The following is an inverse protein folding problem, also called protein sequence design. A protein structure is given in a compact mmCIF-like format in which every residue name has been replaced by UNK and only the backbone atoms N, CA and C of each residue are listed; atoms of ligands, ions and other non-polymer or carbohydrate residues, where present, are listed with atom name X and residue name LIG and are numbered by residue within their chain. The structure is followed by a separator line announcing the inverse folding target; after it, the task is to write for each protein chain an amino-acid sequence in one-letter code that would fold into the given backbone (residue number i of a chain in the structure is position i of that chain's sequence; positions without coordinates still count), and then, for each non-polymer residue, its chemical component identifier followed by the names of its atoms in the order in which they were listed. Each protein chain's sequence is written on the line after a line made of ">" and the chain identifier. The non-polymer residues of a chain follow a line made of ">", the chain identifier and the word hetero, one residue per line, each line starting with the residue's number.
data_IF_121617661743
#
_entry.id   IF_121617661743
#
_cell.length_a   1.000
_cell.length_b   1.000
_cell.length_c   1.000
_cell.angle_alpha   90.00
_cell.angle_beta   90.00
_cell.angle_gamma   90.00
#
_symmetry.space_group_name_H-M   'P 1'
#
loop_
_entity.id
_entity.type
_entity.pdbx_description
1 polymer ?
#
# COMPACT_ATOMS: atom_id res chain seq x y z
N UNK A 1 -14.87 -9.81 14.10
CA UNK A 1 -15.32 -8.48 13.55
C UNK A 1 -15.66 -7.36 14.23
N UNK A 2 -15.26 -6.08 14.36
CA UNK A 2 -16.12 -4.84 14.80
C UNK A 2 -17.58 -4.83 14.29
N UNK A 3 -18.11 -5.21 15.70
CA UNK A 3 -19.82 -4.97 15.12
C UNK A 3 -20.20 -3.39 15.31
N UNK A 4 -21.19 -2.92 14.83
CA UNK A 4 -21.69 -1.44 14.96
C UNK A 4 -22.40 -1.25 15.98
N UNK A 5 -23.04 -2.03 16.74
CA UNK A 5 -22.98 -2.16 18.27
C UNK A 5 -21.47 -0.84 19.27
N UNK A 6 -20.15 -1.20 18.75
CA UNK A 6 -19.02 -0.46 19.28
C UNK A 6 -19.61 1.12 18.97
N UNK A 7 -19.70 1.46 17.83
CA UNK A 7 -20.05 3.01 16.95
C UNK A 7 -20.81 3.71 18.24
N UNK A 8 -22.42 3.01 18.49
CA UNK A 8 -23.30 3.48 19.56
C UNK A 8 -23.17 4.13 21.03
N UNK A 9 -21.96 2.88 21.39
CA UNK A 9 -21.22 3.17 23.07
C UNK A 9 -20.12 4.11 23.23
N UNK A 10 -19.44 4.38 22.00
CA UNK A 10 -17.94 5.18 21.82
C UNK A 10 -18.45 6.75 20.98
N UNK A 11 -19.55 7.11 20.66
CA UNK A 11 -19.77 7.95 20.01
C UNK A 11 -19.15 9.49 20.56
N UNK A 12 -18.87 9.46 21.76
CA UNK A 12 -18.55 11.16 22.45
C UNK A 12 -17.19 10.71 22.52
N UNK A 13 -16.61 9.68 22.84
CA UNK A 13 -14.85 9.85 22.55
C UNK A 13 -14.23 10.06 20.91
N UNK A 14 -15.30 9.29 20.24
CA UNK A 14 -14.93 9.65 18.70
C UNK A 14 -15.23 10.85 18.30
N UNK A 15 -16.12 11.58 18.80
CA UNK A 15 -16.77 12.84 18.29
C UNK A 15 -15.37 13.97 18.96
N UNK A 16 -15.12 13.42 20.26
CA UNK A 16 -13.69 14.54 20.99
C UNK A 16 -12.64 14.37 19.88
N UNK A 17 -12.45 12.70 19.95
CA UNK A 17 -11.34 12.61 18.22
C UNK A 17 -11.59 13.42 16.93
N UNK A 18 -12.08 13.38 16.80
CA UNK A 18 -12.74 13.70 15.44
C UNK A 18 -12.37 15.63 15.51
N UNK A 19 -12.71 16.01 16.46
CA UNK A 19 -12.62 17.67 16.68
C UNK A 19 -11.57 17.60 17.00
N UNK A 20 -10.74 17.00 17.85
CA UNK A 20 -8.68 17.21 17.77
C UNK A 20 -8.25 16.87 16.68
N UNK A 21 -8.76 15.75 16.16
CA UNK A 21 -7.59 15.59 14.49
C UNK A 21 -7.71 16.74 13.88
N UNK A 22 -9.38 17.53 13.49
CA UNK A 22 -9.49 18.05 12.44
C UNK A 22 -8.31 19.97 13.21
N UNK A 23 -8.21 19.76 14.37
CA UNK A 23 -7.65 20.70 14.89
C UNK A 23 -5.91 20.68 14.65
N UNK A 24 -5.58 19.64 15.12
CA UNK A 24 -4.26 18.68 14.68
C UNK A 24 -4.17 19.08 13.11
N UNK A 25 -4.80 18.53 11.90
CA UNK A 25 -4.51 18.79 10.68
C UNK A 25 -4.78 20.40 10.33
N UNK A 26 -5.26 21.22 10.65
CA UNK A 26 -5.47 22.71 10.65
C UNK A 26 -3.54 23.08 10.93
N UNK A 27 -3.47 23.13 12.10
CA UNK A 27 -2.04 23.31 12.77
C UNK A 27 -1.41 22.91 11.76
N UNK A 28 -0.95 21.11 11.20
CA UNK A 28 -0.17 21.05 10.59
C UNK A 28 0.01 21.75 9.35
N UNK A 29 -1.13 22.05 8.66
CA UNK A 29 -1.48 22.41 7.25
C UNK A 29 -0.93 23.97 7.07
N UNK A 30 -0.88 24.84 8.21
CA UNK A 30 -0.65 26.31 8.21
C UNK A 30 0.91 26.15 8.90
N UNK A 31 1.76 24.72 9.07
CA UNK A 31 2.79 25.21 9.51
C UNK A 31 3.25 25.25 10.70
N UNK A 32 2.44 25.59 11.25
CA UNK A 32 2.58 26.28 12.75
C UNK A 32 3.37 25.64 14.22
N UNK A 33 3.17 24.09 13.39
CA UNK A 33 4.31 23.17 14.42
C UNK A 33 5.47 23.22 14.81
N UNK A 34 5.88 22.46 15.70
CA UNK A 34 7.01 22.07 15.33
C UNK A 34 6.96 20.57 14.94
N UNK A 35 8.17 19.95 15.01
CA UNK A 35 8.63 18.30 14.41
C UNK A 35 8.17 17.53 15.58
N UNK A 36 8.47 18.27 16.61
CA UNK A 36 7.90 17.02 17.99
C UNK A 36 6.86 16.81 17.99
N UNK A 37 5.62 18.73 17.90
CA UNK A 37 4.47 18.13 18.17
C UNK A 37 3.87 17.05 17.20
N UNK A 38 4.30 17.49 15.97
CA UNK A 38 3.65 16.89 14.94
C UNK A 38 4.21 14.87 15.10
N UNK A 39 4.86 14.71 15.59
CA UNK A 39 5.59 13.11 15.85
C UNK A 39 4.34 13.18 16.75
N UNK A 40 4.20 13.72 17.92
CA UNK A 40 2.63 13.39 19.04
C UNK A 40 1.27 13.33 18.19
N UNK A 41 1.20 14.27 17.33
CA UNK A 41 0.36 14.09 16.49
C UNK A 41 -0.26 12.89 16.03
N UNK A 42 1.09 12.29 15.16
CA UNK A 42 1.34 10.81 14.66
C UNK A 42 1.02 10.03 15.59
N UNK A 43 1.58 9.64 16.76
CA UNK A 43 1.30 8.74 17.80
C UNK A 43 -0.11 8.86 17.98
N UNK A 44 -0.69 9.82 18.04
CA UNK A 44 -2.48 9.65 18.55
C UNK A 44 -3.06 9.20 17.44
N UNK A 45 -3.06 9.44 16.11
CA UNK A 45 -3.62 9.03 15.11
C UNK A 45 -2.87 7.43 14.97
N UNK A 46 -2.18 6.80 15.35
CA UNK A 46 -1.50 5.86 15.00
C UNK A 46 -2.54 4.72 16.19
N UNK A 47 -2.47 5.11 17.69
CA UNK A 47 -3.60 4.62 18.49
C UNK A 47 -4.48 4.73 18.09
N UNK A 48 -5.30 5.55 17.39
CA UNK A 48 -7.08 5.56 17.13
C UNK A 48 -7.02 4.71 16.00
N UNK A 49 -6.08 4.58 14.79
CA UNK A 49 -6.43 3.97 13.80
C UNK A 49 -5.88 2.25 14.13
N UNK A 50 -5.67 1.90 15.42
CA UNK A 50 -4.61 0.51 15.53
C UNK A 50 -6.50 -0.02 16.37
N UNK A 51 -7.17 0.89 17.11
CA UNK A 51 -8.54 0.61 17.51
C UNK A 51 -9.45 0.08 16.84
N UNK A 52 -10.30 -1.22 17.29
CA UNK A 52 -11.69 -1.64 16.69
C UNK A 52 -12.36 -0.60 15.69
N UNK A 53 -12.51 0.57 16.26
CA UNK A 53 -13.40 1.33 15.31
C UNK A 53 -12.63 2.50 14.67
N UNK A 54 -11.17 1.90 14.08
CA UNK A 54 -10.07 2.83 13.78
C UNK A 54 -10.21 3.05 12.42
N UNK A 55 -11.35 2.50 11.49
CA UNK A 55 -11.76 2.97 10.41
C UNK A 55 -12.64 4.71 10.36
N UNK A 56 -13.02 4.69 11.39
CA UNK A 56 -14.02 6.13 11.23
C UNK A 56 -12.68 7.06 11.27
N UNK A 57 -11.71 7.29 11.47
CA UNK A 57 -10.43 8.28 11.59
C UNK A 57 -9.22 7.95 10.06
N UNK A 58 -9.46 6.69 9.44
CA UNK A 58 -9.46 7.34 7.99
C UNK A 58 -9.15 7.63 6.85
N UNK A 59 -10.29 8.34 6.97
CA UNK A 59 -10.02 9.42 5.67
C UNK A 59 -9.06 10.60 6.36
N UNK A 60 -9.49 10.92 7.79
CA UNK A 60 -8.38 12.03 7.92
C UNK A 60 -7.13 11.65 8.20
N UNK A 61 -6.44 10.46 8.21
CA UNK A 61 -5.27 10.19 8.76
C UNK A 61 -4.76 10.26 7.74
N UNK A 62 -5.11 9.72 6.57
CA UNK A 62 -4.75 10.01 5.20
C UNK A 62 -4.49 11.81 4.26
N UNK A 63 -5.76 12.47 4.58
CA UNK A 63 -5.09 13.69 5.20
C UNK A 63 -4.17 14.45 5.75
N UNK A 64 -4.07 14.14 7.31
CA UNK A 64 -2.94 14.29 7.82
C UNK A 64 -1.52 13.90 6.99
N UNK A 65 -1.59 12.54 6.65
CA UNK A 65 -0.07 12.53 5.79
C UNK A 65 0.10 13.44 4.85
N UNK A 66 -0.95 13.89 3.97
CA UNK A 66 -0.69 14.80 2.96
C UNK A 66 0.06 15.98 3.58
N UNK A 67 -0.73 16.48 4.46
CA UNK A 67 -0.37 17.87 5.44
C UNK A 67 1.17 17.51 5.88
N UNK A 68 1.27 16.44 6.29
CA UNK A 68 2.82 16.26 6.63
C UNK A 68 3.89 16.02 5.61
N UNK A 69 3.44 15.66 4.65
CA UNK A 69 4.55 15.31 3.60
C UNK A 69 4.30 16.77 2.92
N UNK A 70 3.64 17.71 2.87
CA UNK A 70 4.04 19.31 2.66
C UNK A 70 4.62 19.65 3.71
N UNK A 71 4.28 19.99 5.05
CA UNK A 71 4.86 20.35 6.59
C UNK A 71 6.74 19.50 6.12
N UNK A 72 6.70 18.62 5.75
CA UNK A 72 8.14 17.97 6.07
C UNK A 72 8.97 18.62 4.32
N UNK A 73 8.71 18.53 3.50
CA UNK A 73 8.87 19.65 2.29
C UNK A 73 9.57 21.06 3.06
N UNK A 74 9.07 21.98 3.23
CA UNK A 74 9.13 23.22 4.25
C UNK A 74 10.44 22.82 4.77
N UNK A 75 10.85 22.01 5.82
CA UNK A 75 11.46 22.00 6.50
C UNK A 75 12.45 21.38 5.99
N UNK A 76 12.44 20.66 5.23
CA UNK A 76 13.89 20.15 4.22
C UNK A 76 14.37 21.66 3.71
N UNK A 77 13.39 22.06 3.37
CA UNK A 77 13.99 23.95 2.96
C UNK A 77 14.72 24.79 3.49
N UNK A 78 14.38 24.47 4.91
CA UNK A 78 14.48 25.59 6.12
C UNK A 78 15.67 25.06 6.48
N UNK A 79 16.37 23.37 6.35
CA UNK A 79 17.55 22.91 6.44
C UNK A 79 17.76 22.14 7.71
N UNK A 80 16.34 22.05 8.30
CA UNK A 80 15.93 21.09 9.72
C UNK A 80 15.68 20.21 9.99
N UNK A 81 16.63 19.65 11.13
CA UNK A 81 16.76 17.94 11.43
C UNK A 81 15.21 17.14 10.98
N UNK A 82 15.40 16.32 10.10
CA UNK A 82 14.69 15.92 9.37
C UNK A 82 13.84 14.17 10.19
N UNK A 83 12.97 14.55 11.11
CA UNK A 83 12.75 13.39 12.20
C UNK A 83 11.49 13.15 11.51
N UNK A 84 10.71 13.60 10.50
CA UNK A 84 9.66 13.21 10.40
C UNK A 84 9.66 12.55 8.66
N UNK A 85 10.45 12.12 8.14
CA UNK A 85 11.16 11.58 7.29
C UNK A 85 10.84 9.86 7.91
N UNK A 86 11.16 9.78 9.31
CA UNK A 86 11.45 8.30 9.97
C UNK A 86 10.24 7.90 10.24
N UNK A 87 9.06 8.72 10.84
CA UNK A 87 8.17 8.26 11.69
C UNK A 87 6.88 8.48 10.37
N UNK A 88 7.07 8.97 9.19
CA UNK A 88 5.79 9.12 7.91
C UNK A 88 5.55 7.95 7.30
N UNK A 89 6.50 7.61 7.35
CA UNK A 89 6.54 6.21 6.74
C UNK A 89 5.79 4.82 7.53
N UNK A 90 6.56 5.12 8.35
CA UNK A 90 5.79 4.07 9.97
C UNK A 90 4.13 4.74 9.66
N UNK A 91 3.36 6.08 9.88
CA UNK A 91 1.97 6.53 9.54
C UNK A 91 1.59 5.61 8.88
N UNK A 92 2.49 5.64 7.29
CA UNK A 92 1.83 5.42 6.25
C UNK A 92 1.69 3.91 6.08
N UNK A 93 1.91 3.07 6.85
CA UNK A 93 2.42 1.65 6.76
C UNK A 93 1.20 1.41 8.06
N UNK A 94 1.12 1.92 9.16
CA UNK A 94 -0.29 1.49 9.89
C UNK A 94 -1.61 1.76 8.82
N UNK A 95 -1.68 3.31 8.68
CA UNK A 95 -2.74 3.13 8.10
C UNK A 95 -3.20 2.35 6.75
N UNK A 96 -2.25 1.98 6.12
CA UNK A 96 -2.42 0.60 4.89
C UNK A 96 -2.79 -0.15 5.61
N UNK A 97 -2.03 -1.21 6.55
CA UNK A 97 -2.41 -2.45 6.81
C UNK A 97 -3.80 -1.89 7.66
N UNK A 98 -4.07 -1.24 8.11
CA UNK A 98 -5.68 -0.46 9.12
C UNK A 98 -6.74 -0.98 8.12
N UNK A 99 -6.19 -0.17 6.58
CA UNK A 99 -7.48 -0.34 5.67
C UNK A 99 -7.51 -1.88 5.07
N UNK A 100 -6.29 -2.90 5.51
CA UNK A 100 -6.67 -4.17 4.86
C UNK A 100 -7.69 -4.95 6.12
N UNK A 101 -7.72 -4.55 7.06
CA UNK A 101 -8.48 -5.30 8.08
C UNK A 101 -10.19 -5.21 7.68
N UNK A 102 -10.40 -4.49 6.61
CA UNK A 102 -11.97 -3.70 6.53
C UNK A 102 -12.75 -4.52 5.48
N UNK A 103 -14.03 -4.77 5.10
CA UNK A 103 -14.43 -5.35 3.59
C UNK A 103 -14.66 -3.88 3.18
N UNK A 104 -14.91 -4.41 1.88
CA UNK A 104 -14.90 -2.95 0.58
C UNK A 104 -16.13 -2.11 0.77
N UNK A 105 -17.27 -2.60 1.13
CA UNK A 105 -18.43 -1.63 1.46
C UNK A 105 -17.99 -0.32 2.76
N UNK A 106 -17.32 -1.24 3.77
CA UNK A 106 -17.27 -0.16 4.77
C UNK A 106 -15.88 0.13 4.66
N UNK A 107 -14.74 0.27 3.57
CA UNK A 107 -14.14 0.82 2.94
C UNK A 107 -14.44 1.89 2.44
N UNK A 108 -15.48 2.12 1.66
CA UNK A 108 -15.91 3.08 0.99
C UNK A 108 -16.54 3.75 1.55
N UNK A 109 -17.74 3.59 2.17
CA UNK A 109 -18.14 4.43 3.60
C UNK A 109 -17.35 5.15 4.45
N UNK A 110 -16.58 4.79 4.95
CA UNK A 110 -15.72 5.53 5.41
C UNK A 110 -14.48 6.40 5.19
N UNK A 111 -13.87 5.93 3.65
CA UNK A 111 -12.80 6.88 2.84
C UNK A 111 -13.05 7.51 2.25
N UNK A 112 -14.43 7.30 1.89
CA UNK A 112 -14.93 7.86 0.44
C UNK A 112 -14.15 7.67 -0.28
N UNK A 113 -14.82 6.31 -0.75
CA UNK A 113 -14.11 5.32 -1.93
C UNK A 113 -12.42 5.57 -2.02
N UNK A 114 -11.59 5.47 -1.20
CA UNK A 114 -10.17 5.94 -0.88
C UNK A 114 -10.02 7.21 -1.83
N UNK A 115 -10.65 8.43 -2.42
CA UNK A 115 -10.66 9.83 -2.96
C UNK A 115 -9.40 10.07 -2.53
N UNK A 116 -8.68 9.95 -0.95
CA UNK A 116 -7.81 10.56 -0.66
C UNK A 116 -6.48 9.86 -0.83
N UNK A 117 -6.38 8.67 -0.84
CA UNK A 117 -5.15 7.83 -1.43
C UNK A 117 -4.35 8.29 -2.78
N UNK A 118 -5.50 8.62 -4.04
CA UNK A 118 -5.16 8.88 -5.28
C UNK A 118 -4.26 10.19 -5.18
N UNK A 119 -4.80 10.98 -4.00
CA UNK A 119 -4.37 12.27 -3.74
C UNK A 119 -2.72 12.28 -3.26
N UNK A 120 -2.96 11.29 -2.32
CA UNK A 120 -1.75 11.11 -1.57
C UNK A 120 -0.54 10.29 -2.45
N UNK A 121 -1.06 9.50 -3.20
CA UNK A 121 0.51 9.37 -4.10
C UNK A 121 0.64 10.17 -4.81
N UNK A 122 -0.18 11.30 -5.64
CA UNK A 122 -0.04 12.12 -6.33
C UNK A 122 1.38 13.18 -5.51
N UNK A 123 0.74 13.82 -4.47
CA UNK A 123 1.95 14.40 -3.71
C UNK A 123 2.88 13.61 -2.97
N UNK A 124 2.94 12.43 -2.60
CA UNK A 124 3.86 11.82 -2.49
C UNK A 124 5.26 11.70 -3.42
N UNK A 125 4.59 11.62 -5.12
CA UNK A 125 5.52 11.80 -6.13
C UNK A 125 5.87 13.00 -6.29
N UNK A 126 5.03 14.47 -6.23
CA UNK A 126 5.65 15.27 -6.01
C UNK A 126 6.68 16.10 -5.65
N UNK A 127 6.22 15.59 -4.01
CA UNK A 127 7.12 15.76 -3.17
C UNK A 127 8.79 15.20 -3.13
N UNK A 128 8.63 13.70 -3.42
CA UNK A 128 10.06 13.42 -3.56
C UNK A 128 10.48 13.87 -5.03
N UNK A 129 10.38 13.47 -5.59
CA UNK A 129 10.60 14.29 -7.41
C UNK A 129 11.18 16.27 -7.00
N UNK A 130 10.92 16.61 -6.53
CA UNK A 130 10.79 18.27 -6.70
C UNK A 130 12.17 18.21 -5.14
N UNK A 131 11.90 17.54 -3.82
CA UNK A 131 12.24 18.11 -3.16
C UNK A 131 13.81 16.96 -2.60
N UNK A 132 13.56 16.19 -2.98
CA UNK A 132 14.75 15.46 -2.52
C UNK A 132 15.46 14.53 -3.25
N UNK A 133 15.15 14.43 -4.66
CA UNK A 133 15.76 13.97 -5.86
C UNK A 133 16.83 12.55 -5.70
N UNK A 134 15.77 11.66 -4.43
CA UNK A 134 16.44 10.43 -4.01
C UNK A 134 15.59 9.20 -4.25
N UNK A 135 16.26 8.70 -5.05
CA UNK A 135 15.56 7.17 -5.63
C UNK A 135 15.16 6.08 -4.37
N UNK A 136 15.98 6.70 -3.16
CA UNK A 136 15.78 5.55 -1.94
C UNK A 136 14.64 5.65 -1.11
N UNK A 137 14.20 6.78 -1.24
CA UNK A 137 12.82 7.35 -0.34
C UNK A 137 11.97 7.39 -1.37
N UNK A 138 11.82 7.55 -2.51
CA UNK A 138 10.67 7.26 -3.83
C UNK A 138 10.26 5.57 -3.69
N UNK A 139 11.63 4.87 -2.94
CA UNK A 139 11.14 3.34 -2.53
C UNK A 139 10.59 2.71 -1.85
N UNK A 140 10.68 3.46 -0.59
CA UNK A 140 10.21 3.51 0.90
C UNK A 140 9.12 3.61 0.60
N UNK A 141 7.88 5.13 0.56
CA UNK A 141 6.84 4.68 0.50
C UNK A 141 5.61 4.00 -0.55
N UNK A 142 6.82 3.71 -1.45
CA UNK A 142 6.11 2.97 -2.64
C UNK A 142 5.70 1.53 -2.70
N UNK A 143 6.93 0.55 -1.68
CA UNK A 143 7.13 -0.65 -0.86
C UNK A 143 5.76 -0.34 0.02
N UNK A 144 5.53 0.31 0.62
CA UNK A 144 4.47 0.63 1.61
C UNK A 144 3.27 -0.11 0.97
N UNK A 145 2.96 0.96 0.07
CA UNK A 145 1.61 1.07 -0.73
C UNK A 145 1.47 -0.25 -1.53
N UNK A 146 2.98 -0.80 -2.66
CA UNK A 146 2.79 -2.26 -3.62
C UNK A 146 2.32 -3.29 -1.97
N UNK A 147 2.95 -3.33 -1.12
CA UNK A 147 3.45 -4.54 -0.82
C UNK A 147 2.31 -4.61 0.41
N UNK A 148 0.86 -3.55 0.45
CA UNK A 148 -0.71 -3.70 0.65
C UNK A 148 -1.55 -4.25 -0.01
N UNK A 149 -0.79 -3.76 -1.36
CA UNK A 149 -1.77 -3.96 -2.66
C UNK A 149 -1.47 -5.77 -2.72
N UNK A 150 -0.29 -5.92 -2.42
CA UNK A 150 -0.01 -7.28 -2.68
C UNK A 150 0.08 -8.21 -1.31
N UNK A 151 0.27 -7.77 -0.53
CA UNK A 151 -0.53 -8.63 1.00
C UNK A 151 -2.13 -9.00 0.70
N UNK A 152 -3.03 -7.83 0.18
CA UNK A 152 -4.33 -8.06 0.30
C UNK A 152 -4.70 -9.50 -0.78
N UNK A 153 -4.15 -9.04 -2.29
CA UNK A 153 -4.19 -10.22 -3.25
C UNK A 153 -3.56 -11.54 -2.27
N UNK A 154 -2.47 -11.34 -2.02
CA UNK A 154 -1.81 -12.72 -0.59
C UNK A 154 -3.09 -13.27 -0.05
N UNK A 155 -3.42 -12.32 0.54
CA UNK A 155 -4.72 -13.10 1.40
C UNK A 155 -5.69 -13.81 0.62
N UNK A 156 -6.15 -12.99 -0.18
CA UNK A 156 -7.34 -13.78 -1.11
C UNK A 156 -6.70 -14.96 -1.99
N UNK A 157 -5.79 -15.34 -2.42
CA UNK A 157 -4.82 -16.78 -2.88
C UNK A 157 -4.54 -17.51 -1.59
N UNK A 158 -4.47 -17.19 -0.20
CA UNK A 158 -4.29 -18.28 0.61
C UNK A 158 -6.08 -18.55 1.14
N UNK A 159 -6.92 -17.56 1.02
CA UNK A 159 -8.41 -17.97 1.46
C UNK A 159 -9.11 -19.10 0.31
N UNK A 160 -8.20 -18.94 -0.94
CA UNK A 160 -9.04 -19.40 -2.41
C UNK A 160 -7.85 -21.14 -2.09
N UNK A 161 -6.91 -21.31 -1.81
CA UNK A 161 -6.03 -22.60 -1.76
C UNK A 161 -6.20 -23.31 -0.60
N UNK A 162 -7.24 -22.60 0.75
CA UNK A 162 -7.82 -23.31 1.71
C UNK A 162 -8.74 -23.98 1.41
N UNK A 163 -9.96 -23.67 0.16
CA UNK A 163 -10.84 -24.22 -0.04
C UNK A 163 -11.11 -25.33 -1.10
N UNK A 164 -9.89 -25.24 -1.83
CA UNK A 164 -9.80 -26.24 -2.66
C UNK A 164 -10.68 -25.69 -4.19
N UNK A 165 -10.93 -24.82 -4.52
CA UNK A 165 -12.11 -24.05 -4.82
C UNK A 165 -12.49 -23.42 -6.48
N UNK A 166 -10.77 -22.88 -6.47
CA UNK A 166 -10.73 -22.07 -7.07
C UNK A 166 -9.79 -21.83 -8.07
N UNK A 167 -9.70 -21.57 -9.79
CA UNK A 167 -8.42 -21.77 -10.34
C UNK A 167 -7.78 -20.15 -10.22
N UNK A 168 -6.36 -20.12 -8.99
CA UNK A 168 -6.07 -19.23 -8.58
C UNK A 168 -6.02 -18.18 -9.60
N UNK A 169 -5.50 -18.67 -10.79
CA UNK A 169 -5.22 -17.83 -11.95
C UNK A 169 -6.10 -16.86 -12.03
N UNK A 170 -7.31 -17.09 -12.19
CA UNK A 170 -8.59 -16.44 -12.06
C UNK A 170 -9.40 -15.34 -10.90
N UNK A 171 -8.50 -15.20 -9.87
CA UNK A 171 -8.56 -14.61 -8.57
C UNK A 171 -8.42 -13.26 -9.28
N UNK A 172 -10.26 -12.68 -8.81
CA UNK A 172 -10.36 -11.23 -8.75
C UNK A 172 -9.47 -10.20 -7.74
N UNK A 173 -8.92 -8.98 -8.32
CA UNK A 173 -7.91 -8.97 -6.80
C UNK A 173 -9.02 -7.92 -6.23
N UNK A 174 -8.96 -8.11 -4.71
CA UNK A 174 -9.42 -7.31 -3.73
C UNK A 174 -9.68 -5.87 -3.85
N UNK A 175 -10.38 -5.30 -3.62
CA UNK A 175 -10.86 -3.69 -4.15
C UNK A 175 -9.77 -2.71 -3.27
N UNK A 176 -9.23 -3.09 -2.38
CA UNK A 176 -7.97 -1.97 -1.63
C UNK A 176 -7.11 -2.12 -2.90
N UNK A 177 -6.39 -3.69 -3.15
CA UNK A 177 -5.48 -4.14 -3.99
C UNK A 177 -5.60 -3.02 -5.67
N UNK A 178 -6.81 -3.60 -5.74
CA UNK A 178 -7.31 -2.63 -7.33
C UNK A 178 -7.24 -1.30 -7.35
N UNK A 179 -7.69 -0.50 -6.48
CA UNK A 179 -7.03 0.63 -5.88
C UNK A 179 -6.26 1.41 -5.55
N UNK A 180 -5.29 0.64 -5.11
CA UNK A 180 -3.56 1.04 -5.12
C UNK A 180 -2.95 1.23 -6.74
N UNK A 181 -3.29 -0.56 -7.02
CA UNK A 181 -2.87 -0.46 -9.02
C UNK A 181 -2.92 0.47 -9.78
N UNK A 182 -4.34 0.67 -9.89
CA UNK A 182 -4.90 1.39 -10.85
C UNK A 182 -4.45 3.13 -9.92
N UNK A 183 -4.31 3.30 -9.32
CA UNK A 183 -3.63 4.83 -9.17
C UNK A 183 -2.02 4.38 -8.70
N UNK A 184 -1.47 3.16 -9.47
CA UNK A 184 0.00 3.23 -8.98
C UNK A 184 0.76 2.52 -10.62
N UNK A 185 0.48 1.33 -10.39
CA UNK A 185 1.42 0.57 -11.58
C UNK A 185 0.76 0.71 -12.91
N UNK A 186 -0.40 0.89 -13.11
CA UNK A 186 -1.54 1.43 -14.20
C UNK A 186 -1.19 2.53 -14.79
N UNK A 187 -0.81 3.50 -13.94
CA UNK A 187 -0.08 4.79 -14.54
C UNK A 187 0.70 4.52 -15.32
N UNK A 188 0.90 5.05 -16.18
CA UNK A 188 2.62 5.33 -17.30
C UNK A 188 3.32 5.95 -16.41
N UNK A 189 3.29 6.97 -15.72
CA UNK A 189 3.72 8.34 -14.56
C UNK A 189 4.45 6.96 -13.96
N UNK A 190 4.06 6.42 -13.39
CA UNK A 190 4.60 5.60 -12.17
C UNK A 190 5.16 4.41 -12.33
N UNK A 191 5.21 3.67 -13.59
CA UNK A 191 5.76 2.65 -13.86
C UNK A 191 6.87 2.25 -13.56
N UNK A 192 7.82 3.40 -14.07
CA UNK A 192 9.27 2.61 -13.42
C UNK A 192 9.52 2.83 -12.26
N UNK A 193 9.52 3.64 -11.26
CA UNK A 193 9.51 3.65 -9.72
C UNK A 193 8.82 2.55 -9.13
N UNK A 194 7.41 1.93 -9.59
CA UNK A 194 6.81 0.66 -9.18
C UNK A 194 8.07 -0.65 -9.24
N UNK A 195 8.54 -0.14 -10.84
CA UNK A 195 9.09 -1.86 -11.64
C UNK A 195 10.43 -1.99 -10.35
N UNK A 196 11.12 -0.83 -10.60
CA UNK A 196 12.39 -0.67 -9.87
C UNK A 196 11.92 -1.27 -8.38
N UNK A 197 11.09 -0.85 -7.65
CA UNK A 197 10.41 -1.27 -5.70
C UNK A 197 10.15 -2.41 -6.37
N UNK A 198 9.47 -3.37 -6.87
CA UNK A 198 9.31 -4.68 -7.35
C UNK A 198 10.18 -5.52 -7.39
N UNK A 199 10.93 -4.84 -8.14
CA UNK A 199 12.81 -5.89 -8.36
C UNK A 199 13.55 -5.62 -7.30
N UNK A 200 13.14 -5.01 -6.42
CA UNK A 200 13.95 -5.18 -4.78
C UNK A 200 13.54 -5.61 -3.72
N UNK A 201 12.15 -5.52 -3.96
CA UNK A 201 10.98 -6.31 -2.55
C UNK A 201 11.13 -7.92 -3.07
N UNK A 202 11.09 -8.16 -4.14
CA UNK A 202 10.91 -9.67 -4.41
C UNK A 202 11.99 -10.58 -3.97
N UNK A 203 13.39 -10.34 -3.47
CA UNK A 203 13.96 -11.07 -3.01
C UNK A 203 13.98 -11.49 -1.44
N UNK A 204 12.66 -10.71 -1.17
CA UNK A 204 12.24 -10.52 0.11
C UNK A 204 10.77 -11.71 0.56
N UNK A 205 10.39 -11.60 -0.59
CA UNK A 205 8.74 -12.30 -0.78
C UNK A 205 8.92 -13.92 -0.35
N UNK A 206 7.61 -14.47 0.42
CA UNK A 206 7.44 -15.94 -0.14
C UNK A 206 6.59 -15.86 -1.35
N UNK A 207 6.73 -17.33 -1.44
CA UNK A 207 6.01 -17.91 -2.81
C UNK A 207 4.39 -16.99 -2.94
N UNK A 208 3.71 -16.40 -1.80
CA UNK A 208 2.50 -16.36 -2.23
C UNK A 208 2.48 -15.08 -2.60
N UNK A 209 3.17 -14.01 -1.85
CA UNK A 209 3.64 -12.88 -2.43
C UNK A 209 4.34 -12.48 -3.70
N UNK A 210 5.20 -14.04 -4.54
CA UNK A 210 5.58 -13.86 -5.69
C UNK A 210 4.37 -14.07 -6.78
N UNK A 211 3.36 -14.84 -6.15
CA UNK A 211 2.56 -15.44 -7.23
C UNK A 211 1.60 -14.05 -7.65
N UNK A 212 1.38 -13.38 -6.29
CA UNK A 212 0.23 -11.91 -6.36
C UNK A 212 0.84 -11.03 -7.13
N UNK A 213 2.42 -10.99 -7.24
CA UNK A 213 2.89 -9.97 -8.22
C UNK A 213 3.27 -10.53 -9.47
N UNK A 214 3.16 -12.05 -10.13
CA UNK A 214 3.03 -12.74 -11.07
C UNK A 214 1.68 -12.48 -11.77
N UNK A 215 0.39 -12.57 -10.78
CA UNK A 215 -0.97 -12.00 -11.03
C UNK A 215 -1.05 -10.81 -11.48
N UNK A 216 -0.31 -9.97 -10.92
CA UNK A 216 -0.70 -8.63 -11.39
C UNK A 216 -0.03 -8.49 -12.47
N UNK A 217 1.12 -8.80 -12.96
CA UNK A 217 1.79 -8.79 -14.32
C UNK A 217 1.37 -9.52 -14.90
N UNK A 218 0.67 -10.56 -15.48
CA UNK A 218 -0.06 -11.28 -16.27
C UNK A 218 -1.21 -10.21 -16.21
N UNK A 219 -2.03 -9.77 -15.62
CA UNK A 219 -3.37 -8.87 -15.88
C UNK A 219 -2.54 -7.43 -16.43
N UNK A 220 -1.50 -7.40 -16.46
CA UNK A 220 -1.01 -5.78 -16.80
C UNK A 220 -0.29 -6.32 -18.43
N UNK A 221 0.04 -7.07 -18.51
CA UNK A 221 -0.17 -8.08 -20.09
C UNK A 221 -1.18 -7.56 -20.86
N UNK A 222 -2.42 -7.90 -20.70
CA UNK A 222 -3.40 -7.41 -21.22
C UNK A 222 -4.32 -6.20 -21.39
N UNK A 223 -3.38 -5.10 -20.68
CA UNK A 223 -3.32 -3.66 -20.70
C UNK A 223 -2.78 -3.12 -21.16
N UNK A 224 -3.27 -1.81 -22.75
CA UNK A 224 -2.49 -1.32 -23.30
C UNK A 224 -1.38 -0.95 -23.45
N UNK A 225 -0.13 -1.26 -22.51
CA UNK A 225 1.02 -1.02 -21.62
C UNK A 225 2.51 -1.33 -22.56
N UNK A 226 2.97 -0.18 -22.74
CA UNK A 226 4.27 0.32 -23.52
C UNK A 226 5.29 -0.73 -23.08
N UNK A 227 5.28 -1.34 -21.85
CA UNK A 227 6.76 -1.60 -21.06
C UNK A 227 6.64 -3.30 -20.77
N UNK A 228 6.31 -3.99 -21.79
CA UNK A 228 6.46 -5.35 -22.16
C UNK A 228 8.06 -6.34 -21.40
N UNK A 229 9.25 -5.12 -22.40
CA UNK A 229 10.52 -5.60 -21.74
C UNK A 229 10.18 -5.71 -20.49
N UNK A 230 10.21 -4.67 -19.74
CA UNK A 230 9.90 -4.21 -18.10
C UNK A 230 9.35 -5.45 -17.11
N UNK A 231 8.27 -6.05 -17.79
CA UNK A 231 7.40 -6.73 -16.76
C UNK A 231 7.77 -8.45 -17.37
N UNK A 232 8.81 -8.02 -18.33
CA UNK A 232 9.56 -9.39 -18.60
C UNK A 232 10.71 -9.67 -17.69
N UNK A 233 12.02 -8.63 -17.62
CA UNK A 233 13.10 -8.40 -16.53
C UNK A 233 12.18 -8.75 -15.10
N UNK A 234 11.22 -8.06 -15.00
CA UNK A 234 10.43 -8.45 -13.24
C UNK A 234 10.40 -9.85 -13.14
N UNK A 235 9.71 -10.48 -14.37
CA UNK A 235 9.32 -12.07 -14.14
C UNK A 235 10.59 -13.11 -14.21
N UNK A 236 11.47 -12.92 -15.00
CA UNK A 236 12.71 -13.28 -14.63
C UNK A 236 13.81 -13.32 -13.45
N UNK A 237 13.65 -12.15 -12.83
CA UNK A 237 14.11 -11.88 -11.46
C UNK A 237 12.95 -12.91 -10.64
N UNK A 238 12.01 -12.85 -11.04
CA UNK A 238 10.78 -13.25 -9.88
C UNK A 238 11.42 -15.28 -9.69
N UNK A 239 11.43 -15.37 -11.18
CA UNK A 239 11.80 -16.98 -11.93
C UNK A 239 13.17 -17.14 -10.79
N UNK A 240 14.03 -16.45 -11.18
CA UNK A 240 15.13 -16.75 -10.39
C UNK A 240 15.45 -16.98 -9.00
N UNK A 241 14.31 -15.94 -8.21
CA UNK A 241 14.75 -15.77 -7.15
C UNK A 241 13.66 -17.20 -6.90
N UNK A 242 12.74 -17.05 -7.24
CA UNK A 242 11.84 -18.45 -6.75
C UNK A 242 12.50 -20.28 -6.87
N UNK A 243 13.35 -20.02 -8.00
CA UNK A 243 13.95 -20.99 -8.57
C UNK A 243 15.18 -21.34 -6.99
N UNK A 244 15.90 -20.76 -7.06
CA UNK A 244 16.92 -20.36 -5.95
C UNK A 244 15.87 -21.43 -4.49
N UNK A 245 14.85 -21.03 -4.11
CA UNK A 245 14.30 -21.03 -2.77
C UNK A 245 12.89 -21.94 -2.63
N UNK A 246 12.65 -22.72 -3.93
CA UNK A 246 12.03 -23.30 -3.52
C UNK A 246 12.34 -24.74 -3.40
N UNK A 247 12.14 -25.09 -1.78
CA UNK A 247 11.89 -26.38 -1.62
C UNK A 247 10.96 -26.97 -1.50
N UNK A 248 11.49 -27.95 -2.32
CA UNK A 248 10.19 -29.52 -2.55
C UNK A 248 9.34 -29.98 -1.07
N UNK A 249 9.74 -29.28 -0.29
CA UNK A 249 9.13 -29.79 1.01
C UNK A 249 7.52 -29.22 1.32
N UNK A 250 7.03 -29.43 0.78
CA UNK A 250 5.27 -29.94 1.19
C UNK A 250 4.66 -28.48 1.96
N UNK A 251 4.83 -27.57 1.12
CA UNK A 251 3.55 -26.22 1.38
C UNK A 251 3.10 -25.57 -0.15
N UNK A 252 1.99 -26.02 -0.07
CA UNK A 252 1.42 -25.31 -1.11
C UNK A 252 1.54 -26.00 -2.68
N UNK A 253 1.61 -27.40 -2.93
CA UNK A 253 1.84 -28.16 -4.48
C UNK A 253 0.54 -26.62 -5.02
N UNK A 254 -0.53 -26.38 -5.15
CA UNK A 254 -1.26 -25.24 -5.55
C UNK A 254 -0.70 -24.31 -6.05
N UNK A 255 0.46 -23.50 -5.23
CA UNK A 255 0.38 -22.67 -5.09
C UNK A 255 2.09 -22.52 -6.24
N UNK A 256 2.59 -23.53 -6.15
CA UNK A 256 4.16 -24.08 -6.89
C UNK A 256 3.17 -24.04 -8.54
N UNK A 257 2.37 -24.79 -8.29
CA UNK A 257 1.76 -25.10 -9.88
C UNK A 257 1.23 -23.52 -10.59
N UNK A 258 0.44 -22.97 -9.70
CA UNK A 258 0.25 -21.50 -10.27
C UNK A 258 1.59 -20.90 -10.68
N UNK A 259 2.26 -21.09 -9.97
CA UNK A 259 3.62 -20.04 -10.15
C UNK A 259 4.29 -20.45 -11.46
N UNK A 260 4.24 -22.09 -11.67
CA UNK A 260 5.09 -22.04 -13.23
C UNK A 260 4.19 -22.01 -14.02
N UNK A 261 2.83 -22.25 -13.98
CA UNK A 261 1.95 -22.05 -14.87
C UNK A 261 1.83 -21.01 -15.49
N UNK A 262 1.88 -19.48 -14.55
CA UNK A 262 1.61 -18.10 -14.73
C UNK A 262 3.05 -17.83 -15.52
N UNK A 263 4.56 -18.04 -14.79
CA UNK A 263 5.66 -17.67 -15.51
C UNK A 263 5.42 -18.27 -17.19
N UNK A 264 5.41 -19.20 -17.54
CA UNK A 264 4.77 -20.20 -18.50
C UNK A 264 3.67 -19.31 -19.48
N UNK A 265 3.01 -18.82 -19.24
CA UNK A 265 1.73 -18.42 -19.53
C UNK A 265 2.63 -16.61 -19.90
N UNK A 266 2.86 -15.91 -18.99
CA UNK A 266 3.44 -15.03 -19.68
C UNK A 266 4.98 -14.96 -20.49
N UNK A 267 5.08 -16.08 -20.07
CA UNK A 267 6.39 -16.19 -21.11
C UNK A 267 6.30 -16.48 -22.46
N UNK A 268 4.53 -17.53 -22.76
CA UNK A 268 4.31 -17.66 -23.79
C UNK A 268 3.41 -16.31 -24.97
N UNK A 269 3.49 -14.96 -23.96
CA UNK A 269 2.99 -14.02 -24.81
C UNK A 269 3.96 -13.18 -25.35
N UNK A 270 5.07 -13.71 -25.39
CA UNK A 270 6.28 -13.59 -26.06
C UNK A 270 6.50 -14.18 -27.45
#
# INVERSE_FOLDING_TARGET
>A
MPTMEEHEKHQFPINILKIVFNVCNSMIKECQLSTKICCKIIVLYFKSISSSAGIIFMHDALKAIIALLHFNKTQYYNEDSNLLNTILPKFLYAVMISLNKYPKDIIIEYTNNLKMLSLLIQKYFETIEFTYGDKNMHATYLTIILNTGISNISEEINDKARNDSADILKIKFPFLAEKILKNTLYLKKYQPACFFVIKQAVIQYNEVDMLSILLIINEMFNLPIKSMKKLQDITRVIKSEYEKRCDLTVHNRFIVDAIKTIINSIQSKF
#
